data_IF_484045013842
#
_entry.id   IF_484045013842
#
_cell.length_a   1.000
_cell.length_b   1.000
_cell.length_c   1.000
_cell.angle_alpha   90.00
_cell.angle_beta   90.00
_cell.angle_gamma   90.00
#
_symmetry.space_group_name_H-M   'P 1'
#
loop_
_entity.id
_entity.type
_entity.pdbx_description
1 polymer ?
#
# COMPACT_ATOMS: atom_id res chain seq x y z
N UNK A 1 6.44 12.84 -32.60
CA UNK A 1 6.36 11.14 -32.47
C UNK A 1 7.30 10.01 -33.42
N UNK A 2 7.01 9.80 -34.81
CA UNK A 2 7.94 9.04 -35.19
C UNK A 2 9.12 9.14 -35.38
N UNK A 3 9.99 10.24 -35.30
CA UNK A 3 11.12 10.85 -35.13
C UNK A 3 11.52 10.14 -34.07
N UNK A 4 11.14 10.77 -33.17
CA UNK A 4 11.38 11.06 -31.82
C UNK A 4 11.28 9.36 -31.21
N UNK A 5 10.69 8.67 -31.90
CA UNK A 5 10.74 6.96 -31.77
C UNK A 5 11.65 5.86 -32.61
N UNK A 6 12.69 7.36 -33.14
CA UNK A 6 13.71 6.36 -34.26
C UNK A 6 13.15 5.45 -34.88
N UNK A 7 12.28 5.90 -35.55
CA UNK A 7 11.42 4.90 -36.54
C UNK A 7 13.06 5.18 -37.78
N UNK A 8 13.43 4.40 -39.34
CA UNK A 8 13.83 4.23 -40.27
C UNK A 8 13.29 5.56 -40.61
N UNK A 9 14.01 6.23 -41.79
CA UNK A 9 13.68 7.30 -42.68
C UNK A 9 12.83 6.67 -43.67
N UNK A 10 13.06 5.46 -44.30
CA UNK A 10 12.65 4.60 -45.18
C UNK A 10 11.32 4.19 -44.87
N UNK A 11 10.99 3.42 -43.82
CA UNK A 11 9.99 3.29 -42.75
C UNK A 11 8.71 3.99 -42.33
N UNK A 12 9.31 5.27 -42.00
CA UNK A 12 8.81 6.41 -41.42
C UNK A 12 8.01 7.69 -42.81
N UNK A 13 8.91 6.86 -43.53
CA UNK A 13 7.89 7.18 -45.30
C UNK A 13 7.08 7.10 -45.50
N UNK A 14 6.73 5.51 -45.15
CA UNK A 14 5.43 4.33 -45.90
C UNK A 14 4.48 4.77 -44.50
N UNK A 15 4.95 4.77 -43.32
CA UNK A 15 3.67 4.26 -42.36
C UNK A 15 3.39 5.87 -41.46
N UNK A 16 3.97 6.18 -40.98
CA UNK A 16 3.86 7.94 -40.46
C UNK A 16 3.03 9.07 -40.97
N UNK A 17 2.65 8.76 -41.73
CA UNK A 17 2.02 9.70 -42.71
C UNK A 17 -0.08 9.50 -42.95
N UNK A 18 -0.81 9.94 -41.76
CA UNK A 18 -1.87 9.06 -41.34
C UNK A 18 -2.92 9.49 -42.68
N UNK A 19 -2.82 11.05 -42.75
CA UNK A 19 -3.46 11.71 -43.53
C UNK A 19 -4.29 10.88 -45.16
N UNK A 20 -3.37 10.08 -45.56
CA UNK A 20 -3.05 9.31 -46.59
C UNK A 20 -2.77 7.92 -46.47
N UNK A 21 -3.96 7.24 -46.82
CA UNK A 21 -3.54 5.34 -47.01
C UNK A 21 -2.80 4.59 -47.84
N UNK A 22 -1.70 3.98 -46.97
CA UNK A 22 -1.01 3.34 -48.24
C UNK A 22 -1.31 2.88 -49.29
N UNK A 23 -0.94 3.33 -50.20
CA UNK A 23 -0.83 2.57 -51.86
C UNK A 23 -0.67 0.99 -51.36
N UNK A 24 -1.48 -0.51 -52.13
CA UNK A 24 -0.86 -1.36 -52.33
C UNK A 24 1.10 -1.69 -52.45
N UNK A 25 1.62 -0.55 -53.38
CA UNK A 25 2.74 -1.33 -53.18
C UNK A 25 3.64 -0.80 -51.54
N UNK A 26 3.05 0.51 -51.07
CA UNK A 26 3.44 0.99 -49.62
C UNK A 26 3.46 -0.35 -48.97
N UNK A 27 2.11 -0.67 -48.64
CA UNK A 27 1.45 -1.78 -47.79
C UNK A 27 2.35 -3.24 -47.95
N UNK A 28 2.91 -3.69 -49.29
CA UNK A 28 3.51 -4.66 -49.46
C UNK A 28 5.22 -4.55 -48.94
N UNK A 29 5.77 -2.84 -48.66
CA UNK A 29 7.04 -2.75 -48.52
C UNK A 29 6.79 -2.61 -46.61
N UNK A 30 5.91 -1.88 -46.08
CA UNK A 30 5.66 -2.36 -44.77
C UNK A 30 5.46 -3.39 -44.27
N UNK A 31 4.34 -4.53 -44.91
CA UNK A 31 4.81 -6.00 -44.78
C UNK A 31 6.16 -6.65 -44.06
N UNK A 32 6.62 -6.57 -45.43
CA UNK A 32 8.00 -7.23 -45.39
C UNK A 32 9.17 -6.95 -45.01
N UNK A 33 9.01 -5.10 -44.75
CA UNK A 33 10.66 -4.39 -44.77
C UNK A 33 10.22 -3.71 -43.37
N UNK A 34 9.28 -3.37 -42.95
CA UNK A 34 8.76 -2.21 -41.73
C UNK A 34 8.19 -2.89 -40.34
N UNK A 35 7.29 -4.36 -40.61
CA UNK A 35 6.98 -4.85 -39.28
C UNK A 35 7.56 -4.91 -38.32
N UNK A 36 8.73 -5.27 -38.47
CA UNK A 36 9.75 -5.25 -36.94
C UNK A 36 10.14 -3.61 -36.43
N UNK A 37 9.68 -2.77 -37.06
CA UNK A 37 9.21 -1.39 -36.56
C UNK A 37 7.79 -0.61 -36.19
N UNK A 38 6.92 -1.67 -36.43
CA UNK A 38 5.50 -0.86 -36.27
C UNK A 38 5.40 -0.90 -34.57
N UNK A 39 5.66 -1.79 -33.55
CA UNK A 39 5.84 -0.91 -32.33
C UNK A 39 6.32 0.44 -31.76
N UNK A 40 6.79 0.99 -32.52
CA UNK A 40 7.56 2.34 -32.33
C UNK A 40 6.55 3.20 -33.63
N UNK A 41 5.94 2.94 -34.17
CA UNK A 41 4.94 3.90 -35.04
C UNK A 41 3.34 3.65 -34.25
N UNK A 42 3.07 2.34 -34.34
CA UNK A 42 1.82 2.30 -33.86
C UNK A 42 1.27 3.05 -32.83
N UNK A 43 1.95 3.56 -31.37
CA UNK A 43 1.24 4.53 -30.40
C UNK A 43 1.24 5.93 -31.16
N UNK A 44 2.63 5.94 -31.96
CA UNK A 44 2.06 7.69 -32.96
C UNK A 44 0.66 7.22 -33.45
N UNK A 45 0.20 6.47 -34.40
CA UNK A 45 -0.81 6.49 -35.22
C UNK A 45 -1.94 6.36 -34.07
N UNK A 46 -1.52 5.69 -33.07
CA UNK A 46 -2.89 5.60 -32.42
C UNK A 46 -2.91 7.19 -31.86
N UNK A 47 -2.14 8.00 -31.72
CA UNK A 47 -2.31 9.19 -30.76
C UNK A 47 -2.74 9.39 -30.19
N UNK A 48 -2.76 8.34 -29.14
CA UNK A 48 -3.31 7.94 -27.45
C UNK A 48 -4.93 8.02 -27.74
N UNK A 49 -5.32 7.69 -28.72
CA UNK A 49 -6.73 7.13 -28.59
C UNK A 49 -6.87 5.95 -29.37
N UNK A 50 -8.08 5.07 -28.48
CA UNK A 50 -8.73 3.63 -28.97
C UNK A 50 -9.24 3.23 -29.87
N UNK A 51 -9.02 2.54 -31.32
CA UNK A 51 -9.46 2.87 -32.54
C UNK A 51 -10.11 1.52 -32.53
N UNK A 52 -9.98 0.49 -31.55
CA UNK A 52 -10.26 -0.75 -31.62
C UNK A 52 -11.49 -1.55 -32.11
N UNK A 53 -12.53 -0.50 -32.02
CA UNK A 53 -14.29 -0.51 -31.91
C UNK A 53 -14.32 -0.37 -33.48
N UNK A 54 -13.80 0.66 -34.10
CA UNK A 54 -14.25 1.52 -35.58
C UNK A 54 -13.15 -0.05 -36.35
N UNK A 55 -11.74 -0.94 -35.80
CA UNK A 55 -11.57 -1.67 -36.41
C UNK A 55 -12.04 -3.41 -36.66
N UNK A 56 -12.95 -3.43 -35.55
CA UNK A 56 -13.87 -4.06 -35.78
C UNK A 56 -15.26 -4.48 -36.14
N UNK A 57 -15.44 -3.15 -36.81
CA UNK A 57 -16.74 -2.90 -37.04
C UNK A 57 -16.30 -2.68 -38.75
N UNK A 58 -15.28 -2.29 -38.66
CA UNK A 58 -14.51 -2.63 -40.33
C UNK A 58 -14.01 -3.94 -40.80
N UNK A 59 -13.89 -5.25 -40.02
CA UNK A 59 -13.81 -6.12 -39.75
C UNK A 59 -11.83 -6.69 -40.39
N UNK A 60 -11.58 -5.63 -39.70
CA UNK A 60 -10.08 -5.93 -39.24
C UNK A 60 -10.07 -7.34 -37.99
N UNK A 61 -9.03 -7.93 -38.47
CA UNK A 61 -8.65 -9.57 -37.84
C UNK A 61 -8.34 -9.19 -36.38
N UNK A 62 -9.01 -9.80 -35.67
CA UNK A 62 -8.56 -9.79 -34.20
C UNK A 62 -7.08 -10.10 -33.56
N UNK A 63 -6.10 -10.36 -34.57
CA UNK A 63 -4.54 -10.29 -34.32
C UNK A 63 -3.90 -8.76 -35.13
N UNK A 64 -5.20 -8.04 -35.55
CA UNK A 64 -4.59 -6.77 -36.05
C UNK A 64 -5.21 -5.72 -35.18
N UNK A 65 -6.29 -6.02 -34.19
CA UNK A 65 -6.46 -5.14 -33.71
C UNK A 65 -5.63 -4.49 -32.46
N UNK A 66 -4.74 -5.04 -32.08
CA UNK A 66 -3.76 -4.36 -31.63
C UNK A 66 -2.81 -3.10 -32.20
N UNK A 67 -3.07 -3.42 -33.45
CA UNK A 67 -2.20 -1.97 -33.73
C UNK A 67 -3.51 -1.03 -33.67
N UNK A 68 -5.24 -1.19 -34.13
CA UNK A 68 -5.68 -0.15 -33.74
C UNK A 68 -6.13 0.38 -32.13
N UNK A 69 -5.76 -0.18 -31.19
CA UNK A 69 -5.30 0.03 -29.71
C UNK A 69 -3.84 0.69 -29.56
N UNK A 70 -3.03 0.93 -30.34
CA UNK A 70 -1.97 1.83 -30.33
C UNK A 70 -0.57 1.11 -29.67
N UNK A 71 -0.77 -0.53 -29.73
CA UNK A 71 0.17 -1.30 -29.04
C UNK A 71 1.40 -1.27 -29.63
N UNK A 72 2.31 -1.30 -28.08
CA UNK A 72 3.81 -1.21 -28.17
C UNK A 72 4.35 -2.93 -28.81
N UNK A 73 3.28 -3.81 -28.34
CA UNK A 73 3.98 -5.19 -28.46
C UNK A 73 4.26 -5.66 -30.03
N UNK A 74 5.33 -6.21 -30.15
CA UNK A 74 5.81 -6.78 -30.96
C UNK A 74 4.85 -7.64 -31.93
N UNK A 75 4.90 -7.37 -33.10
CA UNK A 75 3.55 -8.00 -33.96
C UNK A 75 4.46 -9.59 -34.32
N UNK A 76 3.48 -10.60 -34.04
CA UNK A 76 3.97 -11.80 -34.81
C UNK A 76 3.69 -12.03 -36.09
N UNK A 77 4.64 -13.33 -36.61
CA UNK A 77 4.55 -13.32 -38.04
C UNK A 77 3.05 -13.33 -38.69
N UNK A 78 1.96 -14.21 -37.82
CA UNK A 78 0.74 -13.89 -38.61
C UNK A 78 0.27 -12.67 -38.93
N UNK A 79 0.87 -11.52 -38.28
CA UNK A 79 0.64 -10.10 -38.25
C UNK A 79 1.05 -9.07 -40.18
N UNK A 80 1.80 -10.17 -41.23
CA UNK A 80 2.02 -10.11 -42.13
C UNK A 80 0.59 -9.99 -43.18
N UNK A 81 -0.78 -10.15 -42.56
CA UNK A 81 -1.58 -10.35 -42.84
C UNK A 81 -2.09 -8.80 -42.72
N UNK A 82 -2.44 -8.70 -41.45
CA UNK A 82 -2.67 -7.17 -41.20
C UNK A 82 -1.97 -6.32 -41.49
N UNK A 83 -1.11 -6.14 -41.64
CA UNK A 83 -0.48 -4.93 -42.76
C UNK A 83 -0.36 -5.15 -44.36
N UNK A 84 -1.11 -6.00 -44.57
CA UNK A 84 -1.43 -6.12 -46.44
C UNK A 84 -2.91 -5.99 -46.56
N UNK A 85 -3.95 -6.79 -45.74
CA UNK A 85 -4.87 -6.74 -45.98
C UNK A 85 -5.70 -5.51 -45.33
N UNK A 86 -5.32 -5.58 -44.08
CA UNK A 86 -6.51 -4.36 -43.15
C UNK A 86 -5.81 -3.04 -43.40
N UNK A 87 -4.72 -2.63 -43.47
CA UNK A 87 -3.86 -1.43 -43.54
C UNK A 87 -4.87 -0.33 -43.62
N UNK A 88 -5.67 -0.89 -45.01
CA UNK A 88 -6.06 0.95 -45.37
C UNK A 88 -7.53 0.63 -44.72
N UNK A 89 -8.41 -0.42 -43.76
CA UNK A 89 -9.41 -0.26 -42.91
C UNK A 89 -9.05 0.64 -41.45
N UNK A 90 -7.59 0.35 -41.14
CA UNK A 90 -6.96 0.45 -39.79
C UNK A 90 -6.81 2.59 -39.87
N UNK A 91 -6.06 2.85 -41.40
CA UNK A 91 -5.98 4.16 -41.69
C UNK A 91 -7.36 5.30 -41.71
N UNK A 92 -8.28 4.61 -42.56
CA UNK A 92 -9.69 4.77 -42.19
C UNK A 92 -9.79 5.30 -40.57
N UNK A 93 -10.06 4.34 -39.33
CA UNK A 93 -10.17 4.51 -38.04
C UNK A 93 -9.23 5.30 -37.74
N UNK A 94 -7.85 5.27 -38.01
CA UNK A 94 -7.39 6.30 -37.77
C UNK A 94 -7.45 7.51 -37.37
N UNK A 95 -7.97 8.19 -38.61
CA UNK A 95 -8.39 9.30 -39.25
C UNK A 95 -9.97 9.71 -38.62
N UNK A 96 -10.83 8.82 -38.54
CA UNK A 96 -12.41 9.26 -38.10
C UNK A 96 -11.97 8.74 -36.47
N UNK A 97 -10.98 8.85 -35.79
CA UNK A 97 -10.91 9.38 -34.59
C UNK A 97 -10.22 10.41 -34.37
N UNK A 98 -9.23 10.56 -35.16
CA UNK A 98 -8.32 12.12 -35.21
C UNK A 98 -9.34 13.03 -34.68
N UNK A 99 -10.75 13.29 -35.65
CA UNK A 99 -11.83 14.03 -35.77
C UNK A 99 -12.67 13.96 -34.92
N UNK A 100 -12.77 13.10 -33.87
CA UNK A 100 -13.87 12.50 -33.24
C UNK A 100 -13.98 12.11 -31.42
N UNK A 101 -12.46 11.50 -31.11
CA UNK A 101 -12.46 10.72 -30.32
C UNK A 101 -11.14 11.88 -29.17
N UNK A 102 -11.45 12.28 -27.78
CA UNK A 102 -10.85 12.81 -27.09
C UNK A 102 -9.49 12.13 -26.62
N UNK A 103 -8.25 13.14 -27.42
CA UNK A 103 -7.17 11.98 -26.47
C UNK A 103 -6.98 12.43 -25.11
N UNK A 104 -5.68 11.24 -24.70
CA UNK A 104 -5.90 10.95 -23.01
C UNK A 104 -5.97 12.18 -21.89
N UNK A 105 -6.51 12.49 -21.05
CA UNK A 105 -5.87 13.43 -20.36
C UNK A 105 -4.90 14.05 -19.99
N UNK A 106 -4.48 15.03 -19.60
CA UNK A 106 -2.79 15.72 -19.53
C UNK A 106 -3.13 16.17 -17.72
N UNK A 107 -1.38 16.38 -17.41
CA UNK A 107 -1.31 16.86 -16.18
C UNK A 107 -1.83 16.05 -15.19
N UNK A 108 -1.75 14.56 -15.21
CA UNK A 108 -2.15 14.27 -14.29
C UNK A 108 -0.89 14.29 -13.10
N UNK A 109 -1.64 14.63 -11.78
CA UNK A 109 -0.95 14.54 -10.94
C UNK A 109 -1.30 14.27 -9.76
N UNK A 110 -0.45 13.65 -8.26
CA UNK A 110 -0.73 12.74 -7.47
C UNK A 110 -0.75 14.07 -6.16
N UNK A 111 -1.26 14.38 -5.34
CA UNK A 111 -1.39 15.09 -4.36
C UNK A 111 -1.36 14.58 -2.70
N UNK A 112 -1.24 15.17 -1.83
CA UNK A 112 -2.20 15.18 -0.32
C UNK A 112 -2.23 13.80 -0.09
N UNK A 113 -1.38 12.67 0.03
CA UNK A 113 -0.97 11.45 -0.18
C UNK A 113 -0.96 11.11 1.48
N UNK A 114 -1.61 10.09 2.02
CA UNK A 114 -1.55 9.54 2.77
C UNK A 114 -1.10 8.16 2.80
N UNK A 115 -1.32 7.31 4.46
CA UNK A 115 -0.96 6.08 4.62
C UNK A 115 -2.32 5.43 3.76
N UNK A 116 -3.74 5.71 3.61
CA UNK A 116 -4.50 5.36 2.79
C UNK A 116 -5.29 6.01 2.35
N UNK A 117 -4.62 6.82 1.59
CA UNK A 117 -5.57 7.72 0.58
C UNK A 117 -4.18 8.84 -0.16
N UNK A 118 -4.96 8.96 -1.60
CA UNK A 118 -4.21 10.23 -2.31
C UNK A 118 -5.46 11.20 -3.18
N UNK A 119 -4.89 12.03 -3.15
CA UNK A 119 -5.84 13.18 -4.10
C UNK A 119 -5.25 13.27 -6.04
N UNK A 120 -6.07 12.55 -6.58
CA UNK A 120 -5.52 12.86 -7.80
C UNK A 120 -6.25 13.68 -8.72
N UNK A 121 -5.17 14.35 -9.47
CA UNK A 121 -5.81 15.69 -10.40
C UNK A 121 -5.49 15.41 -11.80
N UNK A 122 -6.28 15.65 -13.12
CA UNK A 122 -5.81 15.65 -14.39
C UNK A 122 -6.93 16.87 -14.95
N UNK A 123 -5.84 17.51 -16.34
CA UNK A 123 -6.48 18.32 -17.02
C UNK A 123 -7.09 17.62 -17.82
N UNK A 124 -8.28 18.63 -19.02
CA UNK A 124 -9.11 18.10 -20.16
C UNK A 124 -7.90 17.95 -21.56
N UNK A 125 -8.12 16.70 -21.96
CA UNK A 125 -7.73 16.52 -22.81
C UNK A 125 -7.42 17.82 -24.27
N UNK A 126 -5.79 17.46 -24.34
CA UNK A 126 -5.33 18.68 -25.69
C UNK A 126 -6.43 18.52 -26.68
N UNK A 127 -6.68 17.37 -27.21
CA UNK A 127 -7.20 17.04 -28.62
C UNK A 127 -8.79 16.68 -27.96
N UNK A 128 -10.30 17.21 -29.12
CA UNK A 128 -10.82 17.29 -28.44
C UNK A 128 -11.90 16.75 -27.13
N UNK A 129 -11.23 17.65 -26.78
CA UNK A 129 -12.19 18.24 -25.18
C UNK A 129 -13.60 17.98 -24.87
N UNK A 130 -14.34 18.70 -26.05
CA UNK A 130 -15.64 18.57 -26.16
C UNK A 130 -16.73 17.57 -26.70
N UNK A 131 -15.42 16.21 -26.99
CA UNK A 131 -16.36 15.47 -26.96
C UNK A 131 -16.10 14.08 -25.62
N UNK A 132 -15.83 14.51 -24.51
CA UNK A 132 -15.28 13.58 -23.52
C UNK A 132 -16.73 13.31 -22.35
N UNK A 133 -17.40 12.67 -22.78
CA UNK A 133 -18.64 12.32 -21.48
C UNK A 133 -17.90 12.05 -20.66
N UNK A 134 -17.10 11.51 -19.80
CA UNK A 134 -16.82 11.00 -18.15
C UNK A 134 -15.48 10.99 -18.27
N UNK A 135 -14.51 10.53 -17.32
CA UNK A 135 -13.51 10.07 -17.17
C UNK A 135 -13.29 8.71 -16.47
N UNK A 136 -12.08 7.88 -16.64
CA UNK A 136 -12.13 6.28 -16.02
C UNK A 136 -11.14 6.43 -15.57
N UNK A 137 -10.41 6.65 -14.40
CA UNK A 137 -9.28 5.81 -13.49
C UNK A 137 -9.03 4.49 -12.99
N UNK A 138 -7.99 4.24 -13.67
CA UNK A 138 -6.67 2.95 -13.58
C UNK A 138 -6.24 2.95 -12.60
N UNK A 139 -6.27 2.03 -11.22
CA UNK A 139 -5.59 2.07 -9.89
C UNK A 139 -4.85 0.93 -10.05
N UNK A 140 -3.31 1.24 -10.09
CA UNK A 140 -2.94 -0.83 -9.96
C UNK A 140 -2.12 -0.22 -8.78
N UNK A 141 -1.85 -1.52 -7.99
CA UNK A 141 -0.73 -1.43 -6.76
C UNK A 141 0.33 -2.05 -7.52
N UNK A 142 1.27 -1.98 -7.03
CA UNK A 142 2.69 -2.42 -7.72
C UNK A 142 3.61 -3.66 -7.08
N UNK A 143 2.56 -4.91 -7.13
CA UNK A 143 2.52 -6.03 -6.92
C UNK A 143 2.20 -6.82 -8.40
N UNK A 144 3.01 -8.22 -8.10
CA UNK A 144 2.93 -9.20 -8.82
C UNK A 144 1.51 -9.79 -9.24
N UNK A 145 0.74 -9.37 -9.99
CA UNK A 145 -0.84 -10.04 -10.42
C UNK A 145 -1.34 -9.09 -9.92
N UNK A 146 -1.24 -7.77 -9.37
CA UNK A 146 -2.22 -6.92 -8.63
C UNK A 146 -4.01 -6.47 -10.16
N UNK A 147 -4.87 -7.01 -9.74
CA UNK A 147 -5.55 -6.68 -11.30
C UNK A 147 -5.69 -4.93 -10.48
N UNK A 148 -5.71 -3.96 -12.03
CA UNK A 148 -6.43 -2.67 -12.06
C UNK A 148 -7.63 -2.82 -11.69
N UNK A 149 -7.73 -1.51 -10.61
CA UNK A 149 -9.17 -1.36 -10.23
C UNK A 149 -9.44 0.09 -11.16
N UNK A 150 -11.12 0.14 -11.57
CA UNK A 150 -11.31 1.17 -12.61
C UNK A 150 -12.47 1.74 -11.51
N UNK A 151 -12.55 3.35 -11.77
CA UNK A 151 -13.20 3.87 -11.32
C UNK A 151 -13.54 4.65 -12.65
N UNK A 152 -14.97 4.57 -12.54
CA UNK A 152 -15.74 5.41 -13.79
C UNK A 152 -16.70 6.30 -13.16
N UNK A 153 -16.78 7.10 -14.32
CA UNK A 153 -16.85 8.35 -13.98
C UNK A 153 -16.49 9.57 -13.06
N UNK A 154 -15.44 9.33 -13.25
CA UNK A 154 -14.41 10.10 -11.83
C UNK A 154 -14.43 11.47 -12.53
N UNK A 155 -14.37 12.08 -11.23
CA UNK A 155 -14.04 13.68 -11.37
C UNK A 155 -13.07 14.42 -10.73
N UNK A 156 -11.94 15.37 -11.77
CA UNK A 156 -10.85 16.11 -11.02
C UNK A 156 -10.74 17.32 -9.94
N UNK A 157 -11.16 17.29 -9.21
CA UNK A 157 -9.88 16.40 -8.20
C UNK A 157 -10.74 15.17 -7.92
N UNK A 158 -10.00 14.30 -7.88
CA UNK A 158 -10.49 12.61 -7.35
C UNK A 158 -10.02 12.51 -6.23
N UNK A 159 -10.31 12.22 -4.86
CA UNK A 159 -9.93 11.66 -3.37
C UNK A 159 -10.05 10.18 -3.95
N UNK A 160 -8.85 8.70 -4.01
CA UNK A 160 -8.44 7.84 -3.59
C UNK A 160 -8.54 7.40 -2.59
N UNK A 161 -9.52 6.50 -1.56
CA UNK A 161 -9.15 6.25 -0.28
C UNK A 161 -9.24 4.53 -0.17
N UNK A 162 -8.73 4.18 0.80
CA UNK A 162 -8.31 2.09 1.10
C UNK A 162 -7.57 2.36 -0.21
N UNK A 163 -6.50 3.02 0.28
CA UNK A 163 -4.85 2.36 -0.73
C UNK A 163 -4.39 1.53 1.11
N UNK A 164 -3.54 0.48 0.80
CA UNK A 164 -2.08 -0.08 1.83
C UNK A 164 -1.51 0.60 2.05
N UNK A 165 -1.35 1.05 3.35
CA UNK A 165 -0.25 1.75 3.80
C UNK A 165 1.28 1.30 3.04
N UNK A 166 2.19 1.74 3.19
CA UNK A 166 3.68 1.52 2.63
C UNK A 166 3.97 1.08 1.44
N UNK A 167 3.18 1.52 0.35
CA UNK A 167 2.18 0.77 -0.67
C UNK A 167 2.84 1.52 -1.86
N UNK A 168 3.51 0.85 -3.18
CA UNK A 168 3.78 2.00 -4.46
C UNK A 168 2.25 1.28 -5.33
N UNK A 169 1.71 2.46 -5.93
CA UNK A 169 0.81 2.62 -6.90
C UNK A 169 0.95 2.99 -8.01
N UNK A 170 -0.08 2.42 -8.86
CA UNK A 170 0.01 3.37 -10.50
C UNK A 170 -1.41 3.68 -10.41
N UNK A 171 -1.23 5.02 -11.18
CA UNK A 171 -2.28 5.87 -11.54
C UNK A 171 -2.59 6.30 -12.92
N UNK A 172 -3.27 6.16 -13.99
CA UNK A 172 -3.22 6.78 -15.07
C UNK A 172 -4.99 7.30 -15.47
N UNK A 173 -5.21 8.12 -16.26
CA UNK A 173 -6.61 8.81 -16.23
C UNK A 173 -7.00 8.21 -18.19
N UNK A 174 -8.37 7.72 -18.09
CA UNK A 174 -8.56 7.59 -19.55
C UNK A 174 -9.80 8.74 -20.26
N UNK A 175 -9.97 9.25 -21.11
CA UNK A 175 -11.38 9.39 -21.31
C UNK A 175 -12.07 8.73 -22.20
N UNK A 176 -13.30 9.15 -21.93
CA UNK A 176 -14.49 7.90 -22.12
C UNK A 176 -15.61 9.28 -23.14
N UNK A 177 -16.09 8.84 -24.29
CA UNK A 177 -16.82 9.51 -25.23
C UNK A 177 -17.89 8.51 -25.93
N UNK A 178 -19.29 8.94 -26.05
CA UNK A 178 -19.99 8.10 -26.76
C UNK A 178 -19.57 7.20 -28.16
N UNK A 179 -18.59 8.23 -28.51
CA UNK A 179 -18.04 7.17 -29.82
C UNK A 179 -16.98 5.88 -29.40
N UNK A 180 -16.65 5.98 -28.49
CA UNK A 180 -15.32 5.35 -27.93
C UNK A 180 -14.03 6.20 -26.87
N UNK A 181 -13.30 5.50 -26.73
CA UNK A 181 -12.12 5.98 -25.43
C UNK A 181 -10.56 6.29 -25.92
N UNK A 182 -10.65 6.89 -25.36
CA UNK A 182 -8.67 7.36 -25.12
C UNK A 182 -8.06 5.98 -24.49
N UNK A 183 -6.68 6.02 -24.76
CA UNK A 183 -5.79 5.30 -24.65
C UNK A 183 -5.52 5.97 -23.06
N UNK A 184 -5.16 5.13 -21.82
CA UNK A 184 -4.32 5.76 -20.45
C UNK A 184 -3.36 6.98 -20.76
N UNK A 185 -3.80 8.22 -20.14
CA UNK A 185 -2.45 8.65 -19.75
C UNK A 185 -1.26 7.97 -19.49
N UNK A 186 -0.65 8.79 -19.85
CA UNK A 186 1.05 8.34 -18.89
C UNK A 186 0.75 7.73 -17.12
N UNK A 187 1.33 6.81 -17.04
CA UNK A 187 1.17 6.38 -15.40
C UNK A 187 2.20 7.02 -14.52
N UNK A 188 1.59 7.75 -13.27
CA UNK A 188 2.22 8.19 -12.00
C UNK A 188 2.26 6.91 -11.31
N UNK A 189 3.39 7.24 -11.03
CA UNK A 189 3.83 6.24 -9.62
C UNK A 189 4.01 7.16 -8.57
N UNK A 190 3.36 6.30 -7.10
CA UNK A 190 3.78 7.47 -5.84
C UNK A 190 3.57 6.26 -4.93
N UNK A 191 3.52 6.48 -3.50
CA UNK A 191 3.88 5.21 -2.65
C UNK A 191 3.16 6.36 -1.48
N UNK A 192 2.22 5.10 -0.67
CA UNK A 192 1.52 5.58 0.26
C UNK A 192 2.08 5.88 1.62
N UNK A 193 2.02 6.44 2.34
CA UNK A 193 3.14 7.12 3.82
C UNK A 193 2.87 5.26 4.30
N UNK A 194 3.72 5.57 5.04
CA UNK A 194 4.10 4.03 5.81
C UNK A 194 3.25 4.06 7.42
N UNK A 195 2.27 3.20 7.53
CA UNK A 195 1.22 3.48 8.98
C UNK A 195 2.61 3.47 9.87
N UNK A 196 3.08 4.50 10.04
CA UNK A 196 4.08 4.42 11.45
C UNK A 196 3.37 3.99 12.59
N UNK A 197 3.63 2.58 12.50
CA UNK A 197 3.50 2.04 14.21
C UNK A 197 4.38 2.94 14.55
N UNK A 198 4.53 3.66 16.07
CA UNK A 198 5.88 3.83 16.43
C UNK A 198 6.42 3.27 16.83
N UNK A 199 8.47 3.48 16.21
CA UNK A 199 9.00 2.85 16.44
C UNK A 199 9.80 3.09 17.80
N UNK A 200 9.31 1.94 18.80
CA UNK A 200 9.84 2.10 20.55
C UNK A 200 11.38 2.01 20.20
N UNK A 201 12.66 2.32 20.77
CA UNK A 201 13.75 1.32 21.11
C UNK A 201 13.32 0.36 21.66
N UNK A 202 12.39 0.11 22.47
CA UNK A 202 12.26 -1.60 23.52
C UNK A 202 11.03 -1.40 22.96
N UNK A 203 10.44 -2.37 22.45
CA UNK A 203 9.53 -3.18 22.39
C UNK A 203 8.25 -2.22 21.39
N UNK A 204 7.30 -2.20 21.56
CA UNK A 204 6.25 -1.94 20.94
C UNK A 204 5.15 -0.49 22.14
N UNK A 205 5.11 0.76 21.30
CA UNK A 205 4.69 1.76 21.92
C UNK A 205 2.97 1.50 22.47
N UNK A 206 3.05 2.05 23.84
CA UNK A 206 1.45 1.80 24.77
C UNK A 206 0.44 2.36 23.59
N UNK A 207 -0.87 1.28 23.95
CA UNK A 207 -1.56 1.52 22.84
C UNK A 207 -3.24 2.06 23.87
N UNK A 208 -3.58 2.86 23.36
CA UNK A 208 -4.91 2.71 23.94
C UNK A 208 -6.01 2.12 23.89
N UNK A 209 -7.14 2.30 24.89
CA UNK A 209 -8.41 0.88 23.85
C UNK A 209 -8.83 1.33 23.14
N UNK A 210 -8.21 2.12 21.79
CA UNK A 210 -8.69 1.99 20.67
C UNK A 210 -7.84 1.43 19.79
N UNK A 211 -6.65 0.52 19.79
CA UNK A 211 -5.81 0.57 19.73
C UNK A 211 -4.79 1.12 18.52
N UNK A 212 -4.91 2.51 19.16
CA UNK A 212 -4.07 3.55 18.98
C UNK A 212 -2.83 3.75 19.48
N UNK A 213 -1.74 4.17 19.12
CA UNK A 213 -0.76 4.48 20.15
C UNK A 213 -0.98 5.94 20.97
N UNK A 214 -0.41 5.63 22.01
CA UNK A 214 -0.51 6.76 23.67
C UNK A 214 0.33 7.64 22.76
N UNK A 215 0.08 9.02 22.61
CA UNK A 215 0.87 10.20 22.17
C UNK A 215 0.87 11.01 23.22
N UNK A 216 2.44 11.27 23.79
CA UNK A 216 2.55 11.86 24.53
C UNK A 216 3.54 13.47 24.66
N UNK A 217 3.14 14.45 25.56
CA UNK A 217 3.27 15.85 25.52
C UNK A 217 3.76 15.84 26.69
N UNK A 218 4.26 17.64 27.36
CA UNK A 218 4.39 18.12 28.08
C UNK A 218 3.18 18.19 28.86
N UNK A 219 2.06 18.22 28.01
CA UNK A 219 0.99 18.59 28.57
C UNK A 219 -0.06 16.78 28.83
N UNK A 220 0.88 15.93 28.61
CA UNK A 220 0.35 14.59 28.50
C UNK A 220 1.37 13.84 28.81
N UNK A 221 2.20 13.48 29.99
CA UNK A 221 2.95 12.67 30.08
C UNK A 221 3.19 11.44 29.98
N UNK A 222 3.84 10.36 29.95
CA UNK A 222 3.65 9.06 29.92
C UNK A 222 3.59 8.62 31.26
N UNK A 223 3.02 7.27 31.12
CA UNK A 223 3.00 6.65 32.50
C UNK A 223 4.33 6.12 33.35
N UNK A 224 4.39 6.04 33.98
CA UNK A 224 5.63 5.44 34.97
C UNK A 224 6.00 4.16 34.64
N UNK A 225 7.10 3.31 33.93
CA UNK A 225 7.25 2.83 33.34
C UNK A 225 7.27 2.70 31.63
N UNK A 226 6.91 4.04 31.21
CA UNK A 226 7.26 4.30 29.81
C UNK A 226 8.04 5.54 30.10
N UNK A 227 8.58 5.98 28.67
CA UNK A 227 9.24 7.23 28.51
C UNK A 227 8.42 7.80 27.28
N UNK A 228 8.99 9.12 26.90
CA UNK A 228 7.71 10.01 25.89
C UNK A 228 9.19 9.75 24.68
N UNK A 229 8.92 9.40 23.15
CA UNK A 229 10.11 8.86 22.63
C UNK A 229 9.84 9.56 20.67
N UNK A 230 10.20 10.32 21.05
CA UNK A 230 10.19 11.17 19.52
C UNK A 230 10.68 10.79 18.07
N UNK A 231 9.57 10.19 17.37
CA UNK A 231 10.15 9.93 16.10
C UNK A 231 9.09 10.75 14.76
N UNK A 232 10.37 11.52 13.98
CA UNK A 232 9.96 12.56 13.40
C UNK A 232 9.44 13.24 13.54
N UNK A 233 7.33 13.25 13.91
CA UNK A 233 6.93 14.15 13.87
C UNK A 233 5.83 13.90 15.03
N UNK A 234 5.69 13.00 15.70
CA UNK A 234 5.20 12.41 16.44
C UNK A 234 6.13 11.58 17.99
N UNK A 235 5.40 11.82 19.18
CA UNK A 235 6.27 11.44 20.20
C UNK A 235 5.18 10.60 20.90
N UNK A 236 5.68 9.10 21.22
CA UNK A 236 5.03 7.96 21.81
C UNK A 236 5.45 7.40 22.78
N UNK A 237 4.68 6.80 24.20
CA UNK A 237 5.01 6.40 25.13
C UNK A 237 6.12 4.84 24.57
N UNK A 238 7.08 4.79 24.99
CA UNK A 238 7.63 3.82 24.77
C UNK A 238 8.05 3.19 26.10
N UNK A 239 8.84 1.69 26.71
CA UNK A 239 8.26 1.19 27.48
C UNK A 239 10.20 1.85 28.27
N UNK A 240 10.09 1.73 29.54
CA UNK A 240 11.87 2.48 30.10
C UNK A 240 12.57 1.37 30.42
N UNK A 241 13.38 1.44 30.70
CA UNK A 241 14.56 0.20 30.71
C UNK A 241 14.83 -0.15 31.78
N UNK A 242 13.75 0.41 33.28
CA UNK A 242 13.73 -0.25 34.41
C UNK A 242 13.03 0.34 35.07
N UNK A 243 11.48 -0.76 35.26
CA UNK A 243 10.56 -0.59 36.09
C UNK A 243 10.16 -2.32 36.54
N UNK A 244 10.43 -2.56 38.10
CA UNK A 244 10.77 -4.10 38.62
C UNK A 244 10.26 -3.72 40.48
N UNK A 245 9.27 -2.59 40.46
CA UNK A 245 9.09 -2.61 41.80
C UNK A 245 7.36 -2.58 42.37
N UNK A 246 6.82 -2.63 43.17
CA UNK A 246 5.50 -2.65 42.98
C UNK A 246 5.38 -1.22 43.49
N UNK A 247 6.36 -0.50 43.81
CA UNK A 247 6.01 1.26 43.42
C UNK A 247 6.18 1.59 41.97
N UNK A 248 6.05 0.90 40.50
CA UNK A 248 6.39 1.42 39.66
C UNK A 248 4.70 0.58 39.30
N UNK A 249 4.18 -0.53 39.44
CA UNK A 249 3.22 -0.83 38.86
C UNK A 249 1.46 0.00 40.03
N UNK A 250 2.00 0.57 41.07
CA UNK A 250 1.08 1.20 41.71
C UNK A 250 0.78 2.53 41.21
N UNK A 251 2.22 3.15 40.68
CA UNK A 251 2.03 4.34 39.89
C UNK A 251 1.26 4.21 38.70
N UNK A 252 1.41 3.25 37.67
CA UNK A 252 0.65 2.92 36.53
C UNK A 252 -0.44 2.88 36.68
N UNK A 253 -1.35 2.16 37.92
CA UNK A 253 -2.33 2.36 38.27
C UNK A 253 -2.64 3.49 38.18
N UNK A 254 -2.09 4.53 39.36
CA UNK A 254 -2.62 6.11 39.17
C UNK A 254 -2.77 6.59 37.83
N UNK A 255 -1.81 6.06 36.91
CA UNK A 255 -1.77 7.00 35.74
C UNK A 255 -3.09 6.78 35.20
N UNK A 256 -2.89 5.14 34.58
CA UNK A 256 -4.26 4.56 33.91
C UNK A 256 -5.96 5.11 34.72
N UNK A 257 -5.84 5.96 35.90
CA UNK A 257 -6.94 6.04 36.70
C UNK A 257 -7.68 4.51 36.57
N UNK A 258 -7.03 3.54 37.04
CA UNK A 258 -7.49 2.41 37.94
C UNK A 258 -8.53 3.38 39.05
N UNK A 259 -9.99 2.55 39.54
CA UNK A 259 -11.18 3.36 40.68
C UNK A 259 -10.36 3.18 41.51
N UNK A 260 -10.39 4.11 42.92
CA UNK A 260 -9.74 4.48 43.90
C UNK A 260 -10.53 3.35 44.75
N UNK A 261 -11.02 2.71 44.86
CA UNK A 261 -11.75 1.29 45.36
C UNK A 261 -10.72 0.15 45.13
N UNK A 262 -10.04 0.46 43.97
CA UNK A 262 -9.15 -0.89 43.74
C UNK A 262 -8.18 -1.23 43.37
N UNK A 263 -7.42 0.57 44.12
CA UNK A 263 -5.73 1.19 43.96
C UNK A 263 -4.97 -0.25 44.71
N UNK A 264 -5.75 -0.36 45.70
CA UNK A 264 -5.38 -1.63 46.50
C UNK A 264 -5.03 -3.13 46.11
N UNK A 265 -5.27 -3.10 44.73
CA UNK A 265 -4.93 -4.45 44.00
C UNK A 265 -4.10 -4.33 43.06
N UNK A 266 -3.11 -2.89 43.06
CA UNK A 266 -2.33 -2.55 42.72
C UNK A 266 -0.77 -2.87 43.12
N UNK A 267 -0.55 -4.27 43.80
CA UNK A 267 0.40 -4.73 43.93
C UNK A 267 0.33 -6.25 43.58
N UNK A 268 2.04 -6.69 42.91
CA UNK A 268 2.30 -8.03 42.81
C UNK A 268 1.79 -9.21 43.68
N UNK A 269 1.18 -9.10 44.87
CA UNK A 269 0.75 -9.80 45.86
C UNK A 269 -1.03 -9.57 46.05
N UNK A 270 -1.12 -8.71 44.74
CA UNK A 270 -2.64 -8.66 45.08
C UNK A 270 -3.74 -8.88 43.61
N UNK A 271 -4.68 -8.84 43.69
CA UNK A 271 -5.82 -9.08 42.48
C UNK A 271 -6.93 -8.23 42.24
N UNK A 272 -7.10 -7.64 41.43
CA UNK A 272 -8.64 -7.06 41.26
C UNK A 272 -9.75 -7.59 42.09
N UNK A 273 -10.81 -7.37 42.74
CA UNK A 273 -12.17 -7.77 43.53
C UNK A 273 -13.15 -7.48 42.39
N UNK A 274 -13.82 -8.88 42.31
CA UNK A 274 -15.31 -8.69 40.83
C UNK A 274 -15.90 -6.92 40.69
N UNK A 275 -15.89 -6.25 42.10
CA UNK A 275 -16.30 -4.61 41.78
C UNK A 275 -15.58 -3.91 41.45
N UNK A 276 -14.12 -4.37 40.73
CA UNK A 276 -13.33 -3.74 39.84
C UNK A 276 -12.78 -4.19 38.69
N UNK A 277 -13.67 -5.19 38.02
CA UNK A 277 -13.93 -5.61 36.57
C UNK A 277 -13.35 -4.90 35.34
N UNK A 278 -14.10 -3.37 35.99
CA UNK A 278 -13.55 -2.39 34.10
C UNK A 278 -12.93 -2.20 34.64
N UNK A 279 -11.78 -2.18 35.21
CA UNK A 279 -10.62 -1.64 35.26
C UNK A 279 -9.35 -2.69 35.16
N UNK A 280 -9.50 -3.93 34.94
CA UNK A 280 -9.32 -5.36 34.60
C UNK A 280 -8.02 -5.16 33.41
N UNK A 281 -8.03 -4.43 31.87
CA UNK A 281 -7.25 -3.80 30.84
C UNK A 281 -6.26 -3.36 31.28
N UNK A 282 -6.59 -1.94 32.32
CA UNK A 282 -5.69 -1.47 32.83
C UNK A 282 -4.53 -1.70 33.98
N UNK A 283 -5.51 -2.89 34.84
CA UNK A 283 -4.65 -4.02 35.37
C UNK A 283 -3.72 -4.57 34.96
N UNK A 284 -4.11 -5.14 34.10
CA UNK A 284 -3.54 -6.07 32.86
C UNK A 284 -2.35 -5.29 32.35
N UNK A 285 -2.14 -4.22 31.80
CA UNK A 285 -1.24 -3.56 30.98
C UNK A 285 -0.16 -3.14 32.22
N UNK A 286 -0.43 -2.33 33.24
CA UNK A 286 0.02 -2.37 34.43
C UNK A 286 1.20 -3.33 34.86
N UNK A 287 0.42 -4.99 35.05
CA UNK A 287 1.02 -5.99 35.59
C UNK A 287 1.72 -6.66 35.27
N UNK A 288 1.53 -6.90 33.37
CA UNK A 288 2.57 -7.37 32.57
C UNK A 288 4.01 -6.98 32.55
N UNK A 289 3.93 -5.31 33.17
CA UNK A 289 5.04 -4.72 32.86
C UNK A 289 5.31 -4.53 31.62
N UNK A 290 4.91 -4.75 30.28
CA UNK A 290 4.99 -4.88 28.65
C UNK A 290 6.12 -6.19 28.38
N UNK A 291 6.33 -6.91 29.58
CA UNK A 291 7.00 -8.76 28.86
C UNK A 291 5.74 -9.36 28.37
N UNK A 292 6.67 -10.48 27.56
CA UNK A 292 5.58 -11.50 26.75
C UNK A 292 6.07 -12.97 27.79
N UNK A 293 4.73 -13.18 28.19
CA UNK A 293 4.28 -13.85 29.27
C UNK A 293 4.04 -15.14 28.55
N UNK A 294 3.62 -14.79 27.38
CA UNK A 294 2.53 -16.19 26.47
C UNK A 294 2.77 -17.77 27.33
N UNK A 295 4.39 -17.83 27.31
CA UNK A 295 4.79 -19.05 27.56
C UNK A 295 4.27 -19.65 29.02
N UNK A 296 4.19 -18.55 29.82
CA UNK A 296 3.52 -18.77 31.34
C UNK A 296 2.14 -19.16 31.35
N UNK A 297 1.92 -18.33 29.85
CA UNK A 297 0.01 -18.27 30.09
C UNK A 297 0.06 -19.63 29.84
N UNK A 298 0.38 -19.99 28.56
CA UNK A 298 0.34 -21.03 28.18
C UNK A 298 0.41 -22.86 28.93
N UNK A 299 1.14 -22.75 29.63
CA UNK A 299 1.06 -23.29 30.61
C UNK A 299 0.21 -23.63 31.57
N UNK A 300 -0.25 -22.34 32.20
CA UNK A 300 -1.31 -21.87 33.31
C UNK A 300 -2.30 -22.27 32.29
N UNK A 301 -2.71 -22.67 31.34
CA UNK A 301 -4.20 -22.79 30.70
C UNK A 301 -4.65 -21.62 30.36
N UNK A 302 -4.05 -20.68 30.21
CA UNK A 302 -5.10 -19.12 29.91
C UNK A 302 -5.71 -19.52 28.70
N UNK A 303 -7.08 -19.03 28.58
CA UNK A 303 -7.97 -19.55 27.50
C UNK A 303 -7.28 -18.62 26.20
N UNK A 304 -7.51 -18.81 25.17
CA UNK A 304 -6.88 -18.40 23.66
C UNK A 304 -7.37 -16.58 23.25
N UNK A 305 -8.85 -16.78 23.77
CA UNK A 305 -9.25 -15.68 23.91
C UNK A 305 -8.34 -14.21 24.68
N UNK A 306 -7.66 -14.56 25.89
CA UNK A 306 -6.95 -14.15 26.54
C UNK A 306 -5.68 -14.19 26.92
N UNK A 307 -5.15 -14.96 25.70
CA UNK A 307 -3.94 -14.40 25.76
C UNK A 307 -3.29 -13.30 25.60
N UNK A 308 -3.73 -12.19 24.90
CA UNK A 308 -3.49 -11.35 23.96
C UNK A 308 -3.41 -10.28 25.78
N UNK A 309 -3.44 -10.85 26.76
CA UNK A 309 -3.28 -10.36 27.98
C UNK A 309 -1.92 -10.53 28.38
N UNK A 310 -1.27 -11.84 27.91
CA UNK A 310 0.28 -12.48 28.05
C UNK A 310 1.02 -11.67 27.48
N UNK A 311 0.76 -10.87 26.36
CA UNK A 311 1.44 -10.32 25.13
C UNK A 311 0.76 -9.34 24.51
N UNK A 312 2.13 -8.57 24.18
CA UNK A 312 1.12 -7.48 23.28
C UNK A 312 0.20 -7.23 22.41
N UNK A 313 -1.19 -7.06 22.53
CA UNK A 313 -1.68 -5.62 23.26
C UNK A 313 -1.74 -5.42 24.71
N UNK A 314 -1.73 -6.22 25.18
CA UNK A 314 -2.14 -6.45 27.26
C UNK A 314 -3.38 -6.11 27.04
N UNK A 315 -4.58 -6.39 26.12
CA UNK A 315 -5.60 -5.85 26.30
C UNK A 315 -6.58 -7.64 26.24
N UNK A 316 -7.79 -7.24 26.75
CA UNK A 316 -8.22 -8.92 27.08
C UNK A 316 -9.99 -8.25 27.10
N UNK A 317 -10.81 -8.96 26.57
CA UNK A 317 -12.23 -9.29 26.68
C UNK A 317 -13.06 -8.97 28.27
N UNK A 318 -13.44 -8.88 28.61
CA UNK A 318 -14.07 -8.79 29.93
C UNK A 318 -14.62 -10.04 30.27
N UNK A 319 -14.98 -11.00 29.60
CA UNK A 319 -14.79 -12.22 30.00
C UNK A 319 -13.84 -13.08 30.65
N UNK A 320 -12.33 -12.32 29.97
CA UNK A 320 -11.43 -12.90 31.15
C UNK A 320 -10.83 -12.55 32.19
N UNK A 321 -11.68 -11.81 32.96
CA UNK A 321 -11.74 -11.65 34.32
C UNK A 321 -11.89 -13.48 34.92
N UNK A 322 -12.52 -14.11 34.54
CA UNK A 322 -12.56 -15.53 35.01
C UNK A 322 -11.20 -16.23 34.84
N UNK A 323 -10.06 -15.68 34.25
CA UNK A 323 -8.85 -15.75 34.10
C UNK A 323 -7.45 -14.96 34.75
N UNK A 324 -8.22 -14.06 35.80
CA UNK A 324 -7.49 -13.15 36.48
C UNK A 324 -6.28 -14.20 37.08
N UNK A 325 -6.74 -14.93 38.05
CA UNK A 325 -5.44 -15.66 38.89
C UNK A 325 -4.69 -16.26 38.05
N UNK A 326 -4.64 -16.75 36.79
CA UNK A 326 -3.59 -17.44 35.79
C UNK A 326 -3.02 -16.57 35.22
N UNK A 327 -3.41 -15.14 34.86
CA UNK A 327 -2.60 -14.12 34.35
C UNK A 327 -1.41 -13.39 35.62
N UNK A 328 -2.36 -13.24 36.36
CA UNK A 328 -1.50 -12.78 38.25
C UNK A 328 -0.50 -13.70 38.22
N UNK A 329 -0.50 -14.70 38.48
CA UNK A 329 0.06 -15.98 38.37
C UNK A 329 1.88 -15.83 37.81
N UNK A 330 1.47 -15.63 36.52
CA UNK A 330 2.95 -15.14 35.35
C UNK A 330 2.83 -13.50 35.77
N UNK A 331 2.28 -12.86 36.30
CA UNK A 331 3.11 -11.37 35.94
C UNK A 331 3.50 -11.36 37.97
N UNK A 332 3.07 -12.08 38.61
CA UNK A 332 3.64 -11.95 40.11
C UNK A 332 4.90 -13.16 40.47
N UNK A 333 5.55 -13.36 39.25
CA UNK A 333 6.57 -14.39 39.79
C UNK A 333 8.18 -13.66 39.22
N UNK A 334 8.79 -13.63 39.63
CA UNK A 334 10.41 -13.20 39.65
C UNK A 334 10.45 -13.69 38.06
N UNK A 335 11.34 -12.59 37.72
CA UNK A 335 11.68 -12.90 36.14
C UNK A 335 12.57 -13.96 36.29
N UNK A 336 12.80 -14.70 36.75
CA UNK A 336 14.14 -15.03 36.77
C UNK A 336 14.31 -15.73 35.21
N UNK A 337 14.98 -15.74 33.99
CA UNK A 337 14.80 -16.25 32.70
C UNK A 337 14.15 -16.01 31.54
N UNK A 338 13.28 -14.47 31.91
CA UNK A 338 12.89 -14.09 30.39
C UNK A 338 13.63 -12.72 30.06
N UNK A 339 14.04 -13.07 28.77
CA UNK A 339 14.77 -12.53 28.26
C UNK A 339 14.32 -11.04 27.63
N UNK A 340 14.74 -9.68 28.08
CA UNK A 340 14.55 -8.28 28.00
C UNK A 340 13.79 -8.50 26.81
N UNK A 341 13.29 -7.59 26.46
CA UNK A 341 13.25 -6.82 24.60
C UNK A 341 13.87 -6.47 23.87
N UNK A 342 14.51 -6.79 22.71
CA UNK A 342 15.37 -6.72 21.79
C UNK A 342 15.59 -5.30 21.56
N UNK A 343 16.64 -4.46 21.95
CA UNK A 343 16.90 -2.88 21.86
C UNK A 343 17.49 -2.65 20.70
N UNK A 344 17.10 -1.29 20.43
CA UNK A 344 17.61 -0.55 19.07
C UNK A 344 17.59 -1.13 17.77
N UNK A 345 16.47 -1.86 17.49
CA UNK A 345 15.98 -2.51 16.58
C UNK A 345 16.07 -1.60 15.23
N UNK A 346 16.69 -1.66 14.74
CA UNK A 346 16.95 -0.49 13.22
C UNK A 346 17.50 -1.41 12.18
N UNK A 347 16.34 -0.74 10.97
CA UNK A 347 17.43 -0.99 9.23
C UNK A 347 18.08 -0.20 9.16
N UNK A 348 19.40 -1.23 8.71
CA UNK A 348 20.67 -0.41 8.59
C UNK A 348 20.79 -0.20 6.91
N UNK A 349 20.15 -0.88 6.21
CA UNK A 349 20.41 -1.34 5.04
C UNK A 349 18.85 -1.96 4.07
N UNK A 350 18.53 -1.07 3.16
CA UNK A 350 17.71 -1.58 1.94
C UNK A 350 17.85 -1.89 1.22
N UNK A 351 17.55 -2.83 0.51
CA UNK A 351 17.67 -3.10 -1.34
C UNK A 351 16.05 -3.34 -1.69
N UNK A 352 16.12 -3.55 -2.95
CA UNK A 352 14.86 -4.37 -3.92
C UNK A 352 14.16 -5.33 -2.86
N UNK A 353 14.94 -6.38 -2.37
CA UNK A 353 14.50 -7.51 -2.31
C UNK A 353 15.16 -8.49 -0.94
N UNK A 354 15.90 -7.13 -0.07
CA UNK A 354 16.46 -7.20 1.39
C UNK A 354 16.53 -6.85 2.28
N UNK A 355 16.25 -6.82 3.30
CA UNK A 355 16.87 -5.49 4.69
C UNK A 355 17.34 -6.15 5.87
N UNK A 356 18.60 -5.59 5.84
CA UNK A 356 19.53 -5.66 7.21
C UNK A 356 18.95 -5.39 8.31
N UNK A 357 18.91 -5.60 9.65
CA UNK A 357 18.25 -5.67 10.83
C UNK A 357 19.30 -5.86 11.64
N UNK A 358 19.80 -4.89 12.49
CA UNK A 358 20.53 -4.71 13.69
C UNK A 358 19.85 -4.21 14.83
N UNK A 359 20.23 -4.44 16.06
CA UNK A 359 20.09 -4.54 17.36
C UNK A 359 21.02 -4.47 18.26
N UNK A 360 20.93 -4.53 19.64
CA UNK A 360 21.67 -4.55 20.73
C UNK A 360 21.25 -5.98 21.54
N UNK A 361 22.32 -7.05 21.51
CA UNK A 361 21.79 -7.75 22.41
C UNK A 361 21.07 -7.39 23.87
N UNK A 362 20.21 -8.77 24.01
CA UNK A 362 19.49 -8.52 25.34
C UNK A 362 20.28 -9.71 26.15
N UNK A 363 20.75 -9.36 27.36
CA UNK A 363 21.56 -9.85 28.45
C UNK A 363 22.13 -11.29 28.13
N UNK A 364 22.60 -11.79 29.20
CA UNK A 364 23.14 -13.00 29.41
C UNK A 364 21.88 -13.93 29.34
N UNK A 365 21.98 -14.94 28.53
CA UNK A 365 20.98 -16.34 28.27
C UNK A 365 20.28 -16.47 27.05
N UNK A 366 19.98 -15.04 26.14
CA UNK A 366 19.49 -15.76 24.99
C UNK A 366 20.21 -16.18 23.79
N UNK A 367 19.19 -17.73 23.46
CA UNK A 367 19.76 -19.00 22.69
C UNK A 367 20.13 -18.43 21.37
N UNK A 368 18.68 -16.99 20.67
CA UNK A 368 18.11 -16.85 19.20
C UNK A 368 17.26 -15.83 19.66
N UNK A 369 16.80 -15.39 18.18
CA UNK A 369 15.66 -13.88 17.84
C UNK A 369 15.33 -14.72 17.02
N UNK A 370 13.76 -14.12 17.12
CA UNK A 370 12.88 -14.75 15.96
C UNK A 370 12.38 -13.72 15.52
N UNK A 371 12.00 -13.15 13.92
CA UNK A 371 12.13 -11.51 13.35
C UNK A 371 10.49 -12.04 12.76
N UNK A 372 9.43 -11.50 13.26
CA UNK A 372 8.22 -11.38 13.39
C UNK A 372 7.86 -9.93 12.24
N UNK A 373 7.20 -9.84 11.28
CA UNK A 373 6.53 -9.16 10.14
C UNK A 373 5.00 -8.81 10.80
N UNK A 374 4.67 -7.44 11.67
CA UNK A 374 3.58 -6.93 11.40
C UNK A 374 2.68 -7.00 10.14
N UNK A 375 2.95 -7.04 8.50
CA UNK A 375 2.80 -6.63 7.50
C UNK A 375 2.99 -8.13 6.69
N UNK A 376 2.29 -8.89 5.69
CA UNK A 376 2.79 -9.67 4.93
C UNK A 376 4.03 -9.43 4.30
N UNK A 377 5.08 -9.62 4.16
CA UNK A 377 6.09 -9.05 3.83
C UNK A 377 6.03 -8.96 2.25
N UNK A 378 6.08 -8.11 1.55
CA UNK A 378 5.73 -7.90 -0.22
C UNK A 378 6.33 -8.89 -0.69
N UNK A 379 6.02 -10.21 -1.14
CA UNK A 379 6.92 -11.30 -1.77
C UNK A 379 7.64 -10.26 -3.03
N UNK A 380 8.94 -10.19 -3.39
CA UNK A 380 9.46 -9.75 -4.54
C UNK A 380 9.16 -10.37 -5.48
#
# INVERSE_FOLDING_TARGET
CCKENKVSDFCSSKMCAVETSPNAFATVSIATTCRVEWPKVSPCLADGRNHTECCRRKGVQNDCLPICAGSTESLGVHSVLCLNLDLQAIYQCLREGYESHPSPPVNVTVTSVTETSAEITWAEPDANPDAVDTFTLMIRKAEHGARIREVHNAVSPHTEIGLDPDSQYSVSVRSVSRRGESLPSTAILFHTKSDSLAVCAIGEPLLISEGRPFICSASHPCPLGFECTDVEDESYCCQKEYGNSDDDFQECCKHQNVSPDCQSSCYFNATLPETCQQDLNKWVQCASEGRDHSRCCEKEQVPKECLTGCRHPFQVPDSCFASLNKLHSCFSAPHIGLPKAVRRLKVTEITSNSALLSWEDADYGVVGYKVEHLFPLCKC
#
